data_IF_277330689480
#
_entry.id   IF_277330689480
#
_cell.length_a   1.000
_cell.length_b   1.000
_cell.length_c   1.000
_cell.angle_alpha   90.00
_cell.angle_beta   90.00
_cell.angle_gamma   90.00
#
_symmetry.space_group_name_H-M   'P 1'
#
loop_
_entity.id
_entity.type
_entity.pdbx_description
1 polymer ?
#
# COMPACT_ATOMS: atom_id res chain seq x y z
N UNK A 1 -11.40 -8.13 -15.54
CA UNK A 1 -10.42 -8.30 -16.95
C UNK A 1 -10.86 -7.33 -18.07
N UNK A 2 -10.65 -6.92 -18.84
CA UNK A 2 -11.02 -5.32 -19.48
C UNK A 2 -11.77 -6.74 -20.56
N UNK A 3 -12.43 -6.17 -21.78
CA UNK A 3 -13.03 -7.00 -22.70
C UNK A 3 -12.57 -6.63 -24.30
N UNK A 4 -12.81 -7.45 -25.37
CA UNK A 4 -12.33 -7.25 -26.27
C UNK A 4 -10.75 -6.58 -26.74
N UNK A 5 -10.73 -6.53 -25.98
CA UNK A 5 -8.92 -6.52 -25.94
C UNK A 5 -7.80 -7.52 -26.16
N UNK A 6 -6.78 -6.95 -27.35
CA UNK A 6 -5.93 -8.82 -27.59
C UNK A 6 -4.93 -7.27 -28.05
N UNK A 7 -3.45 -8.58 -28.02
CA UNK A 7 -2.25 -8.36 -28.83
C UNK A 7 -2.23 -9.28 -29.58
N UNK A 8 -1.45 -8.69 -31.05
CA UNK A 8 -1.37 -9.84 -32.04
C UNK A 8 -0.90 -8.85 -33.18
N UNK A 9 -0.06 -9.59 -34.11
CA UNK A 9 0.65 -8.90 -35.29
C UNK A 9 2.27 -8.28 -35.01
N UNK A 10 2.12 -7.58 -35.75
CA UNK A 10 3.59 -6.55 -35.49
C UNK A 10 3.34 -5.87 -34.51
N UNK A 11 1.80 -5.60 -34.35
CA UNK A 11 2.00 -4.35 -33.09
C UNK A 11 1.71 -4.98 -31.64
N UNK A 12 2.00 -6.25 -31.32
CA UNK A 12 2.30 -7.21 -30.04
C UNK A 12 2.50 -5.96 -29.00
N UNK A 13 3.11 -5.37 -29.12
CA UNK A 13 3.42 -4.03 -28.09
C UNK A 13 2.23 -3.41 -27.71
N UNK A 14 0.88 -3.64 -28.43
CA UNK A 14 -0.12 -2.39 -28.48
C UNK A 14 -1.86 -3.68 -27.94
N UNK A 15 -2.54 -2.93 -27.43
CA UNK A 15 -3.90 -3.37 -27.47
C UNK A 15 -5.07 -3.08 -28.16
N UNK A 16 -5.89 -3.79 -28.83
CA UNK A 16 -6.65 -3.37 -29.96
C UNK A 16 -7.29 -3.40 -29.28
N UNK A 17 -8.97 -2.27 -29.83
CA UNK A 17 -10.09 -2.77 -29.15
C UNK A 17 -11.19 -2.08 -29.75
N UNK A 18 -12.60 -2.10 -29.43
CA UNK A 18 -13.35 -1.90 -30.57
C UNK A 18 -13.14 -0.61 -31.69
N UNK A 19 -12.98 -0.74 -32.55
CA UNK A 19 -12.63 -0.12 -33.69
C UNK A 19 -11.02 -0.33 -34.06
N UNK A 20 -10.33 -0.73 -33.41
CA UNK A 20 -8.77 -1.12 -33.99
C UNK A 20 -8.89 -2.45 -34.88
N UNK A 21 -9.76 -3.14 -35.15
CA UNK A 21 -9.70 -4.36 -35.88
C UNK A 21 -10.56 -3.92 -37.02
N UNK A 22 -10.99 -2.71 -37.51
CA UNK A 22 -11.76 -2.60 -38.88
C UNK A 22 -12.66 -2.44 -38.41
N UNK A 23 -13.90 -2.70 -37.57
CA UNK A 23 -15.40 -3.26 -36.84
C UNK A 23 -15.68 -2.10 -36.46
N UNK A 24 -17.22 -2.12 -37.42
CA UNK A 24 -18.20 -0.87 -37.57
C UNK A 24 -19.82 -1.97 -36.97
N UNK A 25 -20.49 -1.49 -35.98
CA UNK A 25 -20.23 -0.11 -35.11
C UNK A 25 -19.56 -0.89 -34.06
N UNK A 26 -18.49 0.16 -33.36
CA UNK A 26 -17.94 0.12 -32.41
C UNK A 26 -17.98 1.30 -31.45
N UNK A 27 -17.55 0.88 -30.03
CA UNK A 27 -18.09 1.53 -28.26
C UNK A 27 -16.45 2.25 -28.93
N UNK A 28 -15.31 2.67 -29.91
CA UNK A 28 -14.14 3.28 -30.16
C UNK A 28 -13.26 3.43 -28.80
N UNK A 29 -13.48 4.57 -27.44
CA UNK A 29 -11.98 4.09 -26.52
C UNK A 29 -12.58 3.54 -25.50
N UNK A 30 -14.01 2.89 -25.24
CA UNK A 30 -14.41 2.53 -24.04
C UNK A 30 -14.14 1.09 -23.76
N UNK A 31 -12.44 1.33 -23.33
CA UNK A 31 -12.09 0.12 -22.93
C UNK A 31 -10.85 0.41 -21.55
N UNK A 32 -10.14 -0.62 -20.98
CA UNK A 32 -9.71 -0.37 -20.22
C UNK A 32 -10.35 0.10 -18.96
N UNK A 33 -11.39 -0.76 -18.86
CA UNK A 33 -12.29 -0.36 -17.60
C UNK A 33 -12.15 -1.23 -16.35
N UNK A 34 -11.88 -2.64 -16.65
CA UNK A 34 -11.84 -3.41 -15.88
C UNK A 34 -10.58 -2.97 -14.61
N UNK A 35 -10.62 -4.18 -13.54
CA UNK A 35 -9.78 -3.82 -12.37
C UNK A 35 -8.13 -4.70 -12.82
N UNK A 36 -8.30 -5.17 -13.78
CA UNK A 36 -7.49 -6.33 -14.01
C UNK A 36 -6.97 -6.16 -15.60
N UNK A 37 -5.70 -5.77 -16.07
CA UNK A 37 -5.54 -5.57 -17.59
C UNK A 37 -5.60 -6.88 -18.32
N UNK A 38 -6.12 -6.29 -19.41
CA UNK A 38 -6.27 -7.88 -20.52
C UNK A 38 -5.41 -8.75 -20.56
N UNK A 39 -4.19 -8.20 -20.43
CA UNK A 39 -3.07 -9.65 -19.97
C UNK A 39 -2.83 -9.85 -18.56
N UNK A 40 -4.11 -9.50 -17.93
CA UNK A 40 -4.16 -10.23 -16.22
C UNK A 40 -3.13 -9.81 -14.93
N UNK A 41 -2.46 -8.37 -15.72
CA UNK A 41 -1.62 -7.44 -14.60
C UNK A 41 -2.24 -7.60 -13.68
N UNK A 42 -1.80 -6.89 -12.17
CA UNK A 42 -2.19 -7.01 -11.07
C UNK A 42 -2.44 -5.23 -11.27
N UNK A 43 -3.29 -4.43 -10.92
CA UNK A 43 -3.28 -3.76 -10.96
C UNK A 43 -3.56 -2.86 -9.58
N UNK A 44 -3.31 -1.44 -8.98
CA UNK A 44 -3.37 -0.66 -7.95
C UNK A 44 -5.09 -0.83 -7.52
N UNK A 45 -6.43 -0.97 -8.40
CA UNK A 45 -7.29 -1.28 -8.16
C UNK A 45 -8.08 -2.39 -7.83
N UNK A 46 -7.17 -3.51 -8.35
CA UNK A 46 -7.28 -5.24 -7.53
C UNK A 46 -7.04 -5.37 -6.15
N UNK A 47 -6.07 -3.87 -6.15
CA UNK A 47 -4.96 -4.36 -4.26
C UNK A 47 -6.51 -3.40 -3.98
N UNK A 48 -7.32 -2.55 -3.87
CA UNK A 48 -7.85 -1.69 -3.09
C UNK A 48 -9.15 -2.75 -3.05
N UNK A 49 -9.43 -3.41 -4.16
CA UNK A 49 -10.39 -4.59 -4.10
C UNK A 49 -10.35 -5.68 -3.38
N UNK A 50 -9.16 -6.10 -3.28
CA UNK A 50 -8.55 -7.35 -2.33
C UNK A 50 -8.93 -6.52 -0.80
N UNK A 51 -8.43 -5.52 -0.89
CA UNK A 51 -8.55 -4.35 0.85
C UNK A 51 -9.79 -4.42 1.41
N UNK A 52 -10.98 -4.07 0.10
CA UNK A 52 -12.22 -3.65 0.64
C UNK A 52 -13.12 -4.95 1.00
N UNK A 53 -12.81 -6.08 0.29
CA UNK A 53 -13.81 -7.25 0.24
C UNK A 53 -13.08 -8.34 1.12
N UNK A 54 -11.81 -8.29 2.15
CA UNK A 54 -11.76 -9.35 2.81
C UNK A 54 -12.95 -9.35 3.95
N UNK A 55 -12.69 -11.12 3.95
CA UNK A 55 -13.77 -11.31 4.97
C UNK A 55 -13.26 -11.43 5.98
N UNK A 56 -11.98 -11.37 6.69
CA UNK A 56 -11.63 -11.03 8.05
C UNK A 56 -11.21 -9.96 8.14
N UNK A 57 -12.00 -9.45 9.04
CA UNK A 57 -11.59 -7.43 9.60
C UNK A 57 -11.14 -7.44 10.87
N UNK A 58 -9.99 -6.53 10.79
CA UNK A 58 -9.27 -6.06 11.99
C UNK A 58 -10.01 -5.58 12.74
N UNK A 59 -10.29 -4.87 13.79
CA UNK A 59 -10.38 -3.76 14.82
C UNK A 59 -9.55 -3.71 16.29
N UNK A 60 -9.19 -2.81 16.01
CA UNK A 60 -8.40 -2.30 17.28
C UNK A 60 -8.83 -2.05 18.96
N UNK A 61 -8.25 -2.89 19.68
CA UNK A 61 -8.79 -2.94 20.92
C UNK A 61 -8.28 -2.14 22.14
N UNK A 62 -6.55 -2.54 22.18
CA UNK A 62 -5.78 -1.77 22.95
C UNK A 62 -4.37 -2.12 22.36
N UNK A 63 -4.21 -1.57 21.31
CA UNK A 63 -2.84 -1.46 20.45
C UNK A 63 -1.77 -1.71 21.03
N UNK A 64 -1.13 -0.65 22.27
CA UNK A 64 0.01 -0.50 22.61
C UNK A 64 0.30 -1.70 23.32
N UNK A 65 -1.12 -2.37 24.14
CA UNK A 65 -0.98 -4.26 24.53
C UNK A 65 -0.65 -5.06 23.29
N UNK A 66 -0.81 -4.88 22.64
CA UNK A 66 -1.13 -5.73 21.17
C UNK A 66 -2.49 -6.47 21.30
N UNK A 67 -3.37 -6.29 21.62
CA UNK A 67 -4.39 -6.50 21.68
C UNK A 67 -5.59 -5.99 20.53
N UNK A 68 -5.82 -7.18 19.54
CA UNK A 68 -6.48 -7.01 18.26
C UNK A 68 -7.80 -8.11 18.18
N UNK A 69 -9.28 -7.38 18.01
CA UNK A 69 -10.21 -8.23 17.36
C UNK A 69 -9.96 -8.65 15.79
N UNK A 70 -10.15 -9.56 15.88
CA UNK A 70 -10.69 -10.55 14.46
C UNK A 70 -11.91 -10.79 14.41
N UNK A 71 -12.82 -10.15 13.47
CA UNK A 71 -14.56 -10.74 13.33
C UNK A 71 -14.36 -11.30 11.59
N UNK A 72 -14.81 -12.38 12.12
CA UNK A 72 -14.66 -13.94 10.89
C UNK A 72 -16.15 -13.34 10.26
N UNK A 73 -16.08 -12.71 8.99
CA UNK A 73 -17.12 -12.34 8.13
C UNK A 73 -17.23 -13.65 7.17
N UNK A 74 -16.29 -14.84 6.97
CA UNK A 74 -16.97 -15.99 6.55
C UNK A 74 -18.25 -16.20 6.77
N UNK A 75 -18.36 -17.53 5.63
CA UNK A 75 -19.82 -17.86 6.45
C UNK A 75 -19.79 -19.37 6.34
N UNK A 76 -18.90 -19.61 5.84
CA UNK A 76 -18.20 -20.97 6.15
C UNK A 76 -17.10 -21.68 6.47
N UNK A 77 -16.26 -20.83 6.86
CA UNK A 77 -14.74 -20.90 6.91
C UNK A 77 -14.45 -20.52 8.48
N UNK A 78 -13.89 -21.29 9.31
CA UNK A 78 -13.33 -20.92 10.83
C UNK A 78 -12.02 -20.23 10.51
N UNK A 79 -11.68 -19.61 11.36
CA UNK A 79 -10.26 -18.64 11.46
C UNK A 79 -9.20 -19.44 11.65
N UNK A 80 -9.63 -20.48 12.53
CA UNK A 80 -8.30 -21.59 12.66
C UNK A 80 -7.58 -22.29 11.74
N UNK A 81 -8.31 -22.05 10.21
CA UNK A 81 -7.46 -22.66 8.85
C UNK A 81 -6.28 -21.21 8.29
N UNK A 82 -6.57 -20.34 9.36
CA UNK A 82 -5.46 -19.19 9.17
C UNK A 82 -4.37 -19.17 10.10
N UNK A 83 -2.99 -18.40 9.98
CA UNK A 83 -1.95 -18.45 10.62
C UNK A 83 -2.12 -16.84 10.94
N UNK A 84 -1.87 -15.95 11.76
CA UNK A 84 -1.74 -14.39 11.44
C UNK A 84 -0.37 -14.08 11.95
N UNK A 85 0.31 -13.73 10.49
CA UNK A 85 1.57 -13.28 10.60
C UNK A 85 1.52 -11.72 11.08
N UNK A 86 2.65 -11.17 11.94
CA UNK A 86 2.40 -9.82 12.21
C UNK A 86 3.99 -9.37 12.26
N UNK A 87 4.07 -7.97 12.42
CA UNK A 87 5.68 -7.17 11.72
C UNK A 87 5.01 -6.27 13.19
N UNK A 88 6.50 -5.53 13.39
CA UNK A 88 6.71 -4.17 14.13
C UNK A 88 7.49 -3.52 13.63
N UNK A 89 7.03 -2.29 12.88
CA UNK A 89 8.11 -1.58 11.96
C UNK A 89 8.15 -0.30 13.36
N UNK A 90 9.70 0.36 13.20
CA UNK A 90 9.90 1.36 13.77
C UNK A 90 10.53 2.11 12.62
N UNK A 91 10.20 3.44 12.71
CA UNK A 91 10.88 4.13 11.25
C UNK A 91 11.13 3.70 9.93
N UNK A 92 10.03 2.69 9.35
CA UNK A 92 9.88 1.99 8.64
C UNK A 92 10.85 0.48 8.42
N UNK A 93 11.45 0.30 9.31
CA UNK A 93 11.98 -1.07 9.54
C UNK A 93 11.26 -2.06 10.74
N UNK A 94 11.47 -3.45 10.11
CA UNK A 94 10.96 -4.63 10.71
C UNK A 94 12.16 -4.75 11.91
N UNK A 95 11.77 -4.45 13.42
CA UNK A 95 12.07 -4.23 14.41
C UNK A 95 11.90 -5.91 14.90
N UNK A 96 10.38 -6.38 14.85
CA UNK A 96 9.87 -7.34 15.31
C UNK A 96 9.05 -7.98 14.76
N UNK A 97 8.89 -9.46 14.55
CA UNK A 97 7.96 -10.10 13.88
C UNK A 97 7.80 -11.19 14.36
N UNK A 98 6.35 -12.30 13.83
CA UNK A 98 6.12 -13.18 14.52
C UNK A 98 5.00 -13.87 13.40
N UNK A 99 4.63 -15.15 14.43
CA UNK A 99 3.25 -15.93 13.83
C UNK A 99 2.87 -16.62 14.83
N UNK A 100 1.33 -16.27 14.56
CA UNK A 100 0.19 -16.65 15.93
C UNK A 100 -0.60 -17.60 14.76
N UNK A 101 -0.89 -18.80 15.55
CA UNK A 101 -1.92 -20.19 14.86
C UNK A 101 -3.43 -19.46 15.07
N UNK A 102 -4.27 -18.70 14.43
CA UNK A 102 -5.53 -18.25 14.74
C UNK A 102 -6.15 -19.28 15.55
N UNK A 103 -6.78 -19.00 16.58
CA UNK A 103 -8.09 -20.06 17.48
C UNK A 103 -9.25 -20.10 16.83
N UNK A 104 -9.85 -21.02 17.49
CA UNK A 104 -11.37 -21.40 16.86
C UNK A 104 -12.33 -20.33 16.92
N UNK A 105 -12.81 -19.35 15.43
CA UNK A 105 -13.74 -18.85 15.86
C UNK A 105 -14.50 -19.27 14.21
N UNK A 106 -15.36 -19.74 14.66
CA UNK A 106 -16.50 -20.38 13.87
C UNK A 106 -17.35 -19.09 12.80
N UNK A 107 -17.85 -19.68 11.31
CA UNK A 107 -18.08 -18.33 10.81
C UNK A 107 -18.88 -17.07 11.69
N UNK A 108 -18.82 -15.97 10.94
CA UNK A 108 -19.68 -14.37 12.06
C UNK A 108 -19.66 -14.76 13.46
N UNK A 109 -18.40 -15.34 13.81
CA UNK A 109 -17.91 -15.13 15.10
C UNK A 109 -16.58 -14.42 15.31
N UNK A 110 -16.75 -13.64 16.65
CA UNK A 110 -15.23 -12.85 16.66
C UNK A 110 -14.11 -13.84 17.66
N UNK A 111 -12.86 -13.27 17.05
CA UNK A 111 -11.80 -13.60 18.57
C UNK A 111 -10.80 -12.84 18.74
N UNK A 112 -10.33 -12.66 20.16
CA UNK A 112 -9.22 -11.55 20.38
C UNK A 112 -8.40 -11.97 20.26
N UNK A 113 -7.16 -11.58 19.57
CA UNK A 113 -5.51 -12.37 20.02
C UNK A 113 -4.91 -11.02 20.54
N UNK A 114 -3.58 -11.58 21.02
CA UNK A 114 -2.48 -10.44 21.51
C UNK A 114 -1.50 -10.64 20.78
N UNK A 115 -1.10 -9.71 20.27
CA UNK A 115 0.19 -9.89 19.62
C UNK A 115 1.42 -9.26 20.38
N UNK A 116 2.25 -10.71 20.59
CA UNK A 116 3.35 -10.62 21.98
C UNK A 116 4.41 -9.86 21.34
N UNK A 117 4.37 -8.63 21.05
CA UNK A 117 5.56 -7.59 20.65
C UNK A 117 6.21 -6.99 21.94
N UNK A 118 7.71 -7.05 22.01
CA UNK A 118 8.06 -7.12 23.60
C UNK A 118 9.02 -5.40 23.12
N UNK A 119 9.24 -4.87 21.92
CA UNK A 119 9.72 -3.68 21.92
C UNK A 119 9.68 -2.58 22.90
N UNK A 120 9.64 -1.63 23.62
CA UNK A 120 9.34 -0.63 24.42
C UNK A 120 8.64 0.57 23.17
N UNK A 121 7.61 0.94 22.90
CA UNK A 121 7.56 2.41 22.13
C UNK A 121 8.03 2.99 22.39
N UNK A 122 8.88 3.56 21.87
CA UNK A 122 9.18 5.23 22.26
C UNK A 122 8.29 6.46 21.70
N UNK A 123 8.69 7.65 22.34
CA UNK A 123 8.19 9.00 21.59
C UNK A 123 8.80 9.68 20.31
N UNK A 124 9.76 9.39 20.22
CA UNK A 124 10.34 10.05 19.56
C UNK A 124 10.93 9.41 17.79
N UNK A 125 9.88 8.10 17.89
CA UNK A 125 9.96 7.09 16.48
C UNK A 125 8.55 6.67 15.94
N UNK A 126 8.01 6.59 14.97
CA UNK A 126 7.29 6.02 14.19
C UNK A 126 6.70 4.60 14.37
N UNK A 127 6.11 3.65 15.69
CA UNK A 127 5.52 2.41 15.13
C UNK A 127 4.55 1.83 14.53
N UNK A 128 4.67 0.84 13.59
CA UNK A 128 3.59 0.46 12.90
C UNK A 128 3.53 -0.91 13.32
N UNK A 129 2.16 -1.51 13.85
CA UNK A 129 1.68 -2.95 13.79
C UNK A 129 1.46 -3.17 12.19
N UNK A 130 2.03 -3.76 11.59
CA UNK A 130 1.17 -4.86 10.69
C UNK A 130 0.58 -6.26 11.10
N UNK A 131 -0.61 -6.63 10.89
CA UNK A 131 -1.20 -7.51 10.56
C UNK A 131 -1.60 -8.31 9.09
N UNK A 132 -0.93 -9.60 9.08
CA UNK A 132 -1.38 -10.49 7.95
C UNK A 132 -2.01 -11.65 7.54
N UNK A 133 -3.63 -12.36 7.51
CA UNK A 133 -3.97 -13.37 7.74
C UNK A 133 -3.62 -13.90 6.42
N UNK A 134 -2.95 -15.43 6.58
CA UNK A 134 -2.32 -16.37 5.55
C UNK A 134 -2.97 -17.54 5.80
N UNK A 135 -3.35 -18.46 4.78
CA UNK A 135 -4.02 -19.67 4.39
C UNK A 135 -2.54 -20.88 5.07
N UNK A 136 -2.99 -21.68 6.03
CA UNK A 136 -2.25 -22.77 6.14
C UNK A 136 -1.66 -23.65 5.90
N UNK A 137 -2.80 -23.69 4.73
CA UNK A 137 -2.38 -25.34 3.57
C UNK A 137 -3.12 -24.45 2.12
N UNK A 138 -2.06 -25.39 1.39
CA UNK A 138 -3.02 -25.21 0.14
C UNK A 138 -4.14 -25.71 0.11
N UNK A 139 -4.54 -24.33 -0.98
CA UNK A 139 -5.92 -24.64 -1.22
C UNK A 139 -6.38 -24.45 -3.10
N UNK A 140 -7.30 -25.10 -3.79
CA UNK A 140 -7.77 -24.88 -5.22
C UNK A 140 -7.61 -23.24 -5.87
N UNK A 141 -7.44 -22.61 -5.38
CA UNK A 141 -7.31 -21.16 -5.82
C UNK A 141 -6.23 -20.59 -5.15
N UNK A 142 -4.98 -21.06 -3.87
CA UNK A 142 -4.11 -20.30 -3.73
C UNK A 142 -3.64 -21.76 -3.03
N UNK A 143 -2.00 -21.29 -3.13
CA UNK A 143 -1.10 -22.16 -2.10
C UNK A 143 -0.85 -21.48 -0.66
N UNK A 144 -0.54 -22.27 0.17
CA UNK A 144 -0.52 -21.79 1.90
C UNK A 144 0.73 -20.53 1.85
N UNK A 145 0.43 -20.13 2.46
CA UNK A 145 0.69 -18.73 3.09
C UNK A 145 0.80 -17.49 2.25
N UNK A 146 -0.90 -17.80 1.52
CA UNK A 146 -0.96 -16.55 0.40
C UNK A 146 -1.81 -15.81 1.63
N UNK A 147 -2.21 -14.68 1.43
CA UNK A 147 -2.37 -12.87 2.49
C UNK A 147 -4.04 -13.20 2.12
N UNK A 148 -4.84 -13.62 2.76
CA UNK A 148 -6.47 -13.24 2.68
C UNK A 148 -6.86 -11.92 2.97
N UNK A 149 -6.18 -11.07 4.22
CA UNK A 149 -6.79 -10.29 4.81
C UNK A 149 -5.37 -9.62 5.40
N UNK A 150 -5.54 -7.97 5.52
CA UNK A 150 -4.43 -7.16 6.14
C UNK A 150 -4.77 -6.31 6.73
N UNK A 151 -3.92 -5.63 7.90
CA UNK A 151 -4.63 -4.53 8.33
C UNK A 151 -3.01 -4.01 9.04
N UNK A 152 -2.92 -2.25 8.85
CA UNK A 152 -1.50 -1.50 9.58
C UNK A 152 -2.34 -0.28 10.25
N UNK A 153 -1.31 -1.01 11.78
CA UNK A 153 -2.01 0.55 12.88
C UNK A 153 -0.75 0.96 13.43
N UNK A 154 -1.19 1.98 13.24
CA UNK A 154 -0.06 3.10 13.81
C UNK A 154 -0.17 3.02 15.42
N UNK A 155 0.59 2.87 16.67
CA UNK A 155 1.30 2.62 17.48
C UNK A 155 1.33 3.99 18.36
N UNK A 156 2.03 4.63 17.40
CA UNK A 156 2.34 6.23 18.16
C UNK A 156 1.65 7.38 17.37
N UNK A 157 1.37 8.48 18.00
CA UNK A 157 0.94 9.32 17.85
C UNK A 157 1.89 10.43 16.37
N UNK A 158 1.27 11.10 15.77
CA UNK A 158 2.19 12.01 14.77
C UNK A 158 3.26 12.40 15.71
N UNK A 159 4.53 12.02 15.21
CA UNK A 159 5.33 12.64 15.80
C UNK A 159 5.76 13.92 15.40
N UNK A 160 5.23 15.41 16.59
CA UNK A 160 6.08 16.56 16.53
C UNK A 160 7.12 16.49 15.28
N UNK A 161 6.89 17.10 14.69
CA UNK A 161 7.72 17.70 13.83
C UNK A 161 9.03 19.31 14.62
N UNK A 162 9.82 18.84 14.96
CA UNK A 162 10.07 20.34 15.30
C UNK A 162 9.87 21.53 14.67
N UNK A 163 9.80 22.22 15.01
CA UNK A 163 9.17 23.90 13.62
C UNK A 163 10.55 23.92 13.23
N UNK A 164 11.04 23.50 11.95
CA UNK A 164 12.20 24.50 11.53
C UNK A 164 12.73 25.44 12.06
N UNK A 165 13.49 25.88 12.22
CA UNK A 165 14.35 27.23 12.66
C UNK A 165 13.91 27.90 11.08
N UNK A 166 13.44 29.01 11.01
CA UNK A 166 13.44 29.84 9.92
C UNK A 166 14.09 31.01 9.96
N UNK A 167 14.82 30.85 11.12
CA UNK A 167 15.55 32.51 11.44
C UNK A 167 16.95 32.26 10.13
N UNK A 168 16.79 32.26 9.09
CA UNK A 168 18.49 32.48 8.22
C UNK A 168 18.72 33.61 8.62
N UNK A 169 20.31 33.86 9.22
CA UNK A 169 20.86 34.65 9.01
C UNK A 169 21.66 35.07 7.43
N UNK A 170 21.57 34.06 6.62
CA UNK A 170 21.70 34.30 5.49
C UNK A 170 21.39 34.63 4.50
N UNK A 171 21.60 35.32 3.80
CA UNK A 171 21.36 36.10 2.28
C UNK A 171 21.65 34.95 1.54
N UNK A 172 20.08 35.03 0.97
CA UNK A 172 19.84 34.12 -0.35
C UNK A 172 20.10 34.94 -1.41
N UNK A 173 20.76 34.61 -2.54
CA UNK A 173 21.30 34.76 -3.75
C UNK A 173 20.34 34.33 -4.73
N UNK A 174 19.75 34.95 -5.52
CA UNK A 174 18.87 34.17 -7.01
C UNK A 174 20.00 34.46 -7.93
N UNK A 175 19.95 33.65 -8.62
CA UNK A 175 20.98 33.55 -9.83
C UNK A 175 19.81 33.54 -11.51
N UNK A 176 19.85 34.14 -11.83
CA UNK A 176 18.57 34.49 -13.42
C UNK A 176 19.64 34.05 -14.10
N UNK A 177 19.21 33.03 -15.12
CA UNK A 177 19.86 31.92 -16.38
C UNK A 177 18.96 32.33 -17.25
N UNK A 178 19.01 31.65 -18.69
CA UNK A 178 18.31 31.79 -19.42
C UNK A 178 16.62 30.65 -19.59
N UNK A 179 17.56 29.73 -19.26
CA UNK A 179 16.81 28.69 -18.99
C UNK A 179 17.10 28.31 -17.50
N UNK A 180 17.05 28.92 -16.66
CA UNK A 180 16.83 28.44 -14.86
C UNK A 180 17.03 29.44 -14.13
N UNK A 181 16.54 29.64 -13.11
CA UNK A 181 16.47 30.49 -11.87
C UNK A 181 17.00 29.69 -10.89
N UNK A 182 18.11 29.95 -10.78
CA UNK A 182 18.92 29.91 -8.85
C UNK A 182 18.81 30.32 -7.94
N UNK A 183 18.29 29.96 -6.84
CA UNK A 183 18.65 29.65 -5.48
C UNK A 183 19.42 29.21 -4.74
N UNK A 184 20.53 30.52 -4.16
CA UNK A 184 21.95 29.59 -3.45
C UNK A 184 21.99 30.20 -2.06
N UNK A 185 22.60 29.58 -1.06
CA UNK A 185 22.78 29.79 0.09
C UNK A 185 23.80 28.63 0.61
N UNK A 186 24.37 28.84 1.75
CA UNK A 186 25.44 28.17 1.88
C UNK A 186 24.79 27.06 2.51
N UNK A 187 25.59 26.12 1.93
CA UNK A 187 25.52 24.38 2.03
C UNK A 187 23.99 23.90 1.02
N UNK A 188 23.35 24.55 0.19
CA UNK A 188 22.87 24.49 -0.78
C UNK A 188 22.52 25.40 -1.86
N UNK A 189 21.92 24.45 -2.97
CA UNK A 189 21.44 25.17 -4.37
C UNK A 189 20.23 24.24 -4.73
N UNK A 190 19.29 25.69 -5.31
CA UNK A 190 18.14 24.51 -5.76
C UNK A 190 17.57 25.61 -7.22
N UNK A 191 17.51 25.16 -8.46
CA UNK A 191 17.11 25.48 -9.48
C UNK A 191 15.56 25.29 -9.91
N UNK A 192 15.23 25.87 -10.81
CA UNK A 192 13.97 25.92 -11.30
C UNK A 192 13.71 26.27 -12.64
N UNK A 193 13.35 25.61 -13.66
CA UNK A 193 12.99 26.18 -14.91
C UNK A 193 12.06 26.47 -15.09
N UNK A 194 11.98 28.35 -15.84
CA UNK A 194 11.41 29.08 -15.73
C UNK A 194 9.92 29.17 -16.29
N UNK A 195 9.92 28.86 -17.37
CA UNK A 195 8.77 27.86 -18.44
C UNK A 195 7.69 27.08 -17.97
N UNK A 196 8.41 26.04 -17.27
CA UNK A 196 7.87 24.71 -16.73
C UNK A 196 7.14 24.62 -15.36
N UNK A 197 8.18 25.58 -14.59
CA UNK A 197 8.11 25.70 -13.41
C UNK A 197 8.81 24.48 -12.19
N UNK A 198 9.17 23.66 -13.40
CA UNK A 198 10.34 22.65 -12.56
C UNK A 198 11.45 22.37 -12.25
N UNK A 199 11.72 21.88 -10.98
CA UNK A 199 13.33 21.89 -10.37
C UNK A 199 13.94 21.17 -11.17
N UNK A 200 15.43 21.54 -11.66
CA UNK A 200 15.79 21.00 -12.56
C UNK A 200 17.22 20.73 -11.96
N UNK A 201 17.49 21.81 -10.73
CA UNK A 201 18.73 21.10 -9.86
C UNK A 201 18.70 21.19 -8.28
N UNK A 202 19.30 20.30 -7.45
CA UNK A 202 19.07 20.23 -6.06
C UNK A 202 20.32 19.72 -5.78
N UNK A 203 21.57 20.62 -4.58
CA UNK A 203 22.77 20.03 -4.41
C UNK A 203 23.09 20.76 -3.15
#
# INVERSE_FOLDING_TARGET
>A
VDQGINKYGELSDRYYFGGGFGDKPNDFDFCCNGIVTPDRQVTPKLIEVKKVYQYIKFKPVELKAGKVKLENRYDFLNLNQFDLQWQLLKDGQIVESGVLSLGDAAPNKDIEVTIPYKTALDAGSEYFLNLSARLKKDCNWANAGHEVASEQYSLTGKIAVAPVDTAFNDTLKVEEEKEQIGFRAPGFFIAFNPETGKMVSLR
#
